data_IF_703340748856
#
_entry.id   IF_703340748856
#
_cell.length_a   1.000
_cell.length_b   1.000
_cell.length_c   1.000
_cell.angle_alpha   90.00
_cell.angle_beta   90.00
_cell.angle_gamma   90.00
#
_symmetry.space_group_name_H-M   'P 1'
#
loop_
_entity.id
_entity.type
_entity.pdbx_description
1 polymer ?
#
# COMPACT_ATOMS: atom_id res chain seq x y z
N UNK A 1 -21.33 23.92 6.79
CA UNK A 1 -21.99 22.73 7.38
C UNK A 1 -22.12 21.12 6.66
N UNK A 2 -23.57 21.38 5.68
CA UNK A 2 -23.26 19.99 4.96
C UNK A 2 -22.02 19.54 3.83
N UNK A 3 -21.74 20.40 3.11
CA UNK A 3 -20.80 20.76 2.44
C UNK A 3 -18.96 20.21 2.98
N UNK A 4 -18.91 20.78 3.94
CA UNK A 4 -17.74 20.82 4.84
C UNK A 4 -17.40 19.10 5.13
N UNK A 5 -18.40 18.64 5.21
CA UNK A 5 -18.58 17.24 5.42
C UNK A 5 -18.17 16.32 4.60
N UNK A 6 -18.93 16.57 3.28
CA UNK A 6 -18.68 15.94 2.13
C UNK A 6 -17.19 15.99 1.72
N UNK A 7 -16.42 17.55 1.52
CA UNK A 7 -15.33 17.68 1.34
C UNK A 7 -14.34 16.86 2.39
N UNK A 8 -14.56 17.04 3.15
CA UNK A 8 -13.92 15.89 4.23
C UNK A 8 -13.59 14.64 4.11
N UNK A 9 -14.71 13.81 3.93
CA UNK A 9 -15.04 12.66 3.62
C UNK A 9 -14.37 12.41 2.49
N UNK A 10 -14.28 12.93 1.58
CA UNK A 10 -13.50 12.74 0.17
C UNK A 10 -12.43 12.68 0.35
N UNK A 11 -11.70 13.96 1.02
CA UNK A 11 -10.40 14.00 1.50
C UNK A 11 -9.47 12.15 2.46
N UNK A 12 -10.61 12.34 3.16
CA UNK A 12 -10.20 10.79 3.60
C UNK A 12 -9.88 9.26 2.82
N UNK A 13 -11.04 9.39 1.83
CA UNK A 13 -10.93 8.33 0.98
C UNK A 13 -9.90 8.26 0.21
N UNK A 14 -9.50 9.14 -0.37
CA UNK A 14 -8.26 9.50 -1.52
C UNK A 14 -7.31 9.42 -0.60
N UNK A 15 -7.10 10.37 0.59
CA UNK A 15 -6.10 9.60 1.47
C UNK A 15 -5.49 8.24 1.71
N UNK A 16 -6.67 7.54 2.47
CA UNK A 16 -6.62 5.90 2.20
C UNK A 16 -6.35 5.15 1.05
N UNK A 17 -6.75 5.20 -0.50
CA UNK A 17 -6.27 5.14 -1.49
C UNK A 17 -4.72 5.01 -1.81
N UNK A 18 -4.30 6.62 -1.40
CA UNK A 18 -2.91 6.85 -2.02
C UNK A 18 -1.80 6.37 -0.40
N UNK A 19 -2.55 5.64 0.68
CA UNK A 19 -1.46 4.95 1.47
C UNK A 19 -1.53 3.47 1.32
N UNK A 20 -2.85 2.94 0.71
CA UNK A 20 -3.09 1.65 0.51
C UNK A 20 -1.83 1.28 -0.85
N UNK A 21 -1.66 2.44 -1.71
CA UNK A 21 -0.87 2.36 -3.25
C UNK A 21 0.76 2.38 -3.08
N UNK A 22 0.49 3.49 -1.93
CA UNK A 22 2.09 3.17 -1.21
C UNK A 22 2.36 2.07 -0.65
N UNK A 23 1.46 1.64 0.47
CA UNK A 23 2.15 0.70 1.17
C UNK A 23 2.43 -0.88 0.08
N UNK A 24 1.35 -1.14 -0.96
CA UNK A 24 1.42 -2.39 -1.78
C UNK A 24 3.17 -1.73 -2.65
N UNK A 25 3.56 -1.01 -2.56
CA UNK A 25 4.62 -0.51 -3.85
C UNK A 25 6.21 0.22 -2.87
N UNK A 26 6.44 -0.55 -1.56
CA UNK A 26 7.23 0.10 -0.81
C UNK A 26 8.77 0.23 -1.82
N UNK A 27 8.98 -0.37 -3.00
CA UNK A 27 10.23 0.25 -3.64
C UNK A 27 9.88 1.67 -4.22
N UNK A 28 9.09 1.33 -4.54
CA UNK A 28 8.73 3.26 -5.59
C UNK A 28 8.24 3.99 -4.23
N UNK A 29 8.09 3.81 -2.80
CA UNK A 29 8.17 4.36 -2.15
C UNK A 29 8.47 5.19 -0.93
N UNK A 30 10.27 4.16 -1.07
CA UNK A 30 11.55 3.69 -0.01
C UNK A 30 12.01 5.20 0.22
N UNK A 31 12.42 6.04 -0.67
CA UNK A 31 13.13 6.87 -0.07
C UNK A 31 12.25 8.37 -0.38
N UNK A 32 12.29 9.37 0.54
CA UNK A 32 11.71 10.79 0.94
C UNK A 32 12.56 11.64 0.13
N UNK A 33 12.16 12.74 -0.50
CA UNK A 33 12.71 13.69 -1.16
C UNK A 33 11.73 14.11 -2.47
N UNK A 34 12.36 15.12 -3.30
CA UNK A 34 11.92 15.95 -4.41
C UNK A 34 10.49 14.52 -5.42
N UNK A 35 11.13 13.57 -5.66
CA UNK A 35 10.59 12.43 -6.56
C UNK A 35 9.90 11.41 -5.54
N UNK A 36 9.58 11.38 -4.08
CA UNK A 36 8.39 11.08 -3.24
C UNK A 36 7.59 11.95 -3.26
N UNK A 37 7.81 13.22 -2.99
CA UNK A 37 6.68 14.13 -3.03
C UNK A 37 5.81 14.47 -4.29
N UNK A 38 6.61 13.97 -5.58
CA UNK A 38 6.08 14.39 -6.66
C UNK A 38 5.03 12.61 -6.95
N UNK A 39 5.30 11.68 -6.67
CA UNK A 39 4.78 10.42 -6.91
C UNK A 39 3.63 10.68 -5.74
N UNK A 40 3.63 10.83 -4.46
CA UNK A 40 2.44 10.92 -3.68
C UNK A 40 1.71 12.10 -4.47
N UNK A 41 1.88 13.56 -4.78
CA UNK A 41 1.03 14.22 -5.30
C UNK A 41 0.28 13.81 -6.65
N UNK A 42 1.00 13.07 -7.42
CA UNK A 42 0.39 12.45 -8.60
C UNK A 42 -0.54 11.17 -8.20
N UNK A 43 -0.28 10.36 -7.30
CA UNK A 43 -1.64 9.82 -6.69
C UNK A 43 -2.40 10.21 -5.85
N UNK A 44 -2.07 11.56 -5.49
CA UNK A 44 -3.49 12.31 -4.79
C UNK A 44 -4.31 13.39 -6.24
N UNK A 45 -3.84 13.67 -6.74
CA UNK A 45 -4.36 13.92 -8.14
C UNK A 45 -5.27 12.64 -8.99
N UNK A 46 -4.51 12.24 -9.15
CA UNK A 46 -4.97 10.61 -9.64
C UNK A 46 -6.45 10.30 -9.25
N UNK A 47 -6.53 10.01 -7.56
CA UNK A 47 -7.36 9.02 -7.01
C UNK A 47 -8.85 10.90 -6.61
N UNK A 48 -8.05 12.14 -6.67
CA UNK A 48 -8.75 13.24 -6.64
C UNK A 48 -9.49 13.46 -8.12
N UNK A 49 -9.15 13.08 -9.16
CA UNK A 49 -10.00 13.07 -10.47
C UNK A 49 -10.40 11.86 -10.20
N UNK A 50 -10.32 11.11 -10.35
CA UNK A 50 -10.81 9.48 -10.53
C UNK A 50 -11.85 9.28 -9.62
N UNK A 51 -12.31 10.35 -8.08
CA UNK A 51 -12.73 10.07 -7.06
C UNK A 51 -14.55 10.09 -7.66
N UNK A 52 -15.26 8.33 -7.36
CA UNK A 52 -16.41 8.38 -7.54
C UNK A 52 -16.94 7.42 -5.78
N UNK A 53 -17.84 8.19 -5.63
CA UNK A 53 -18.59 8.07 -4.20
C UNK A 53 -18.67 6.59 -4.34
N UNK A 54 -19.35 5.91 -5.76
CA UNK A 54 -19.68 4.16 -5.41
C UNK A 54 -18.75 3.10 -5.01
N UNK A 55 -17.54 3.49 -5.31
CA UNK A 55 -16.36 2.93 -6.10
C UNK A 55 -15.69 3.12 -4.54
N UNK A 56 -15.76 4.39 -3.99
CA UNK A 56 -14.98 4.66 -2.78
C UNK A 56 -15.45 3.78 -1.35
N UNK A 57 -17.22 3.75 -1.73
CA UNK A 57 -17.74 3.42 -0.69
C UNK A 57 -17.15 1.80 0.20
N UNK A 58 -17.01 1.04 -0.60
CA UNK A 58 -15.80 -0.10 -0.41
C UNK A 58 -14.14 -0.11 -0.01
N UNK A 59 -13.80 0.90 0.30
CA UNK A 59 -12.55 1.17 0.93
C UNK A 59 -12.42 0.81 2.43
N UNK A 60 -11.59 0.68 2.65
CA UNK A 60 -11.28 0.19 4.23
C UNK A 60 -11.29 1.39 5.32
N UNK A 61 -11.69 1.51 6.49
CA UNK A 61 -11.21 2.42 7.26
C UNK A 61 -9.87 2.85 7.50
N UNK A 62 -9.43 3.70 8.53
CA UNK A 62 -8.28 3.68 8.77
C UNK A 62 -8.01 2.83 9.60
N UNK A 63 -8.94 2.44 10.62
CA UNK A 63 -8.82 1.25 12.08
C UNK A 63 -9.05 -0.13 10.85
N UNK A 64 -9.49 -0.18 9.91
CA UNK A 64 -9.15 -1.42 9.64
C UNK A 64 -8.31 -1.93 8.72
N UNK A 65 -7.35 -0.81 8.11
CA UNK A 65 -5.95 -0.44 7.14
C UNK A 65 -4.81 -1.20 8.23
N UNK A 66 -5.13 -0.31 9.53
CA UNK A 66 -4.23 0.01 10.67
C UNK A 66 -4.00 -1.80 10.96
N UNK A 67 -5.57 -2.09 11.51
CA UNK A 67 -5.57 -3.39 12.07
C UNK A 67 -4.92 -4.81 10.75
N UNK A 68 -5.29 -4.32 9.97
CA UNK A 68 -4.70 -5.55 8.67
C UNK A 68 -3.19 -5.30 8.59
N UNK A 69 -2.77 -4.02 8.77
CA UNK A 69 -0.94 -4.28 8.55
C UNK A 69 -0.53 -4.94 9.24
N UNK A 70 -1.26 -4.30 10.75
CA UNK A 70 -0.70 -5.00 12.60
C UNK A 70 -0.84 -6.28 12.38
N UNK A 71 -1.60 -7.20 12.09
CA UNK A 71 -2.12 -8.11 11.92
C UNK A 71 -1.18 -9.02 10.77
N UNK A 72 -0.24 -8.45 9.58
CA UNK A 72 0.55 -9.29 9.31
C UNK A 72 1.63 -10.51 9.71
N UNK A 73 1.68 -11.28 9.18
CA UNK A 73 2.26 -12.11 9.33
C UNK A 73 3.96 -12.37 9.53
N UNK A 74 4.18 -12.58 10.74
CA UNK A 74 5.86 -12.70 10.84
C UNK A 74 6.65 -13.05 9.75
N UNK A 75 6.64 -14.12 8.72
CA UNK A 75 7.01 -14.51 7.40
C UNK A 75 6.98 -13.40 6.74
N UNK A 76 5.52 -12.59 5.85
CA UNK A 76 5.77 -11.74 5.56
C UNK A 76 6.14 -10.43 5.80
N UNK A 77 6.21 -9.99 7.24
CA UNK A 77 7.09 -8.48 7.79
C UNK A 77 8.19 -8.59 7.44
N UNK A 78 8.83 -9.65 7.71
CA UNK A 78 10.36 -9.79 7.45
C UNK A 78 10.67 -9.60 5.46
N UNK A 79 10.24 -10.69 5.29
CA UNK A 79 10.23 -9.97 3.97
C UNK A 79 9.94 -8.81 2.91
N UNK A 80 8.63 -8.06 3.47
CA UNK A 80 8.22 -7.12 3.49
C UNK A 80 9.73 -5.84 3.54
N UNK A 81 10.30 -6.26 5.26
CA UNK A 81 11.21 -5.18 5.41
C UNK A 81 12.12 -4.92 4.81
N UNK A 82 12.86 -6.60 4.75
CA UNK A 82 14.38 -6.70 3.90
C UNK A 82 14.16 -6.71 2.66
N UNK A 83 13.16 -6.93 1.88
CA UNK A 83 13.57 -7.27 0.41
C UNK A 83 12.59 -5.70 -0.32
N UNK A 84 11.39 -5.82 0.28
CA UNK A 84 10.35 -4.32 -0.08
C UNK A 84 11.03 -3.14 -0.04
N UNK A 85 11.15 -2.70 1.59
CA UNK A 85 12.07 -1.50 2.22
C UNK A 85 13.41 -1.29 2.29
N UNK A 86 14.35 -2.47 1.79
CA UNK A 86 15.60 -2.31 2.53
C UNK A 86 16.45 -2.60 1.20
N UNK A 87 15.49 -3.09 0.02
CA UNK A 87 16.42 -3.58 -1.22
C UNK A 87 17.45 -5.01 -1.02
N UNK A 88 17.57 -5.58 0.21
CA UNK A 88 18.09 -7.11 0.31
C UNK A 88 17.76 -7.74 -0.87
N UNK A 89 18.48 -8.73 -1.12
CA UNK A 89 18.49 -9.99 -2.09
C UNK A 89 17.74 -11.14 -1.13
N UNK A 90 16.98 -11.80 -1.97
CA UNK A 90 16.87 -13.03 -1.20
C UNK A 90 17.81 -13.69 -0.09
N UNK A 91 18.80 -14.18 -0.58
CA UNK A 91 19.53 -14.71 0.60
C UNK A 91 20.21 -13.71 1.55
N UNK A 92 20.36 -12.25 1.70
CA UNK A 92 20.42 -12.07 2.52
C UNK A 92 19.31 -11.19 3.16
N UNK A 93 17.81 -11.36 2.81
CA UNK A 93 16.50 -11.69 3.64
C UNK A 93 16.87 -12.84 4.10
N UNK A 94 16.66 -13.96 3.92
CA UNK A 94 17.13 -14.95 4.52
C UNK A 94 17.64 -15.25 5.61
N UNK A 95 19.08 -14.72 5.87
CA UNK A 95 19.93 -14.82 6.59
C UNK A 95 19.65 -14.49 8.08
N UNK A 96 19.72 -15.26 8.62
CA UNK A 96 19.67 -14.55 10.62
C UNK A 96 18.18 -14.89 10.80
N UNK A 97 17.30 -15.24 10.42
CA UNK A 97 15.83 -15.88 9.79
C UNK A 97 15.57 -17.55 9.84
N UNK A 98 14.41 -17.12 10.07
CA UNK A 98 14.20 -19.11 10.21
C UNK A 98 13.49 -19.17 8.53
N UNK A 99 13.56 -18.32 7.78
CA UNK A 99 13.55 -18.26 6.34
C UNK A 99 14.24 -18.85 5.41
N UNK A 100 13.96 -19.77 4.66
CA UNK A 100 14.95 -20.43 3.41
C UNK A 100 14.91 -19.31 2.56
N UNK A 101 15.99 -19.19 1.45
CA UNK A 101 16.04 -18.84 0.17
C UNK A 101 14.79 -19.27 -0.73
N UNK A 102 14.33 -20.72 -1.04
CA UNK A 102 13.22 -20.99 -1.37
C UNK A 102 11.85 -21.06 -1.27
N UNK A 103 11.61 -20.36 0.49
CA UNK A 103 10.51 -19.73 0.49
C UNK A 103 9.92 -18.13 0.56
N UNK A 104 11.21 -17.72 0.05
CA UNK A 104 10.88 -15.84 0.32
C UNK A 104 10.25 -15.55 -0.84
N UNK A 105 10.31 -16.46 -2.37
CA UNK A 105 9.63 -15.97 -3.40
C UNK A 105 8.24 -15.91 -3.55
N UNK A 106 7.52 -17.48 -2.69
CA UNK A 106 5.81 -17.75 -2.14
C UNK A 106 5.58 -16.29 -1.39
N UNK A 107 6.64 -15.78 -0.54
CA UNK A 107 6.35 -15.07 0.75
C UNK A 107 5.67 -13.58 -0.13
N UNK A 108 6.87 -13.49 -0.78
CA UNK A 108 6.50 -12.08 -2.03
C UNK A 108 5.45 -11.98 -3.10
N UNK A 109 5.04 -13.01 -3.54
CA UNK A 109 3.67 -13.58 -4.39
C UNK A 109 2.98 -13.47 -2.59
N UNK A 110 2.10 -13.90 -1.78
CA UNK A 110 1.63 -13.65 -0.59
C UNK A 110 1.50 -12.32 -0.13
N UNK A 111 2.95 -11.42 -0.28
CA UNK A 111 3.10 -10.04 0.50
C UNK A 111 2.04 -9.12 -0.81
N UNK A 112 2.14 -9.71 -2.22
CA UNK A 112 1.76 -8.78 -2.68
C UNK A 112 0.46 -8.67 -2.88
N UNK A 113 -0.69 -10.44 -2.62
CA UNK A 113 -1.69 -10.39 -2.05
C UNK A 113 -2.40 -9.70 -1.09
N UNK A 114 -1.06 -10.07 0.10
CA UNK A 114 -1.77 -9.00 1.02
C UNK A 114 -2.04 -7.32 1.32
N UNK A 115 -0.82 -7.45 0.52
CA UNK A 115 -0.88 -6.09 0.29
C UNK A 115 -1.77 -5.11 -0.76
N UNK A 116 -2.79 -5.84 -1.23
CA UNK A 116 -3.88 -5.83 -2.10
C UNK A 116 -5.02 -5.03 -1.61
N UNK A 117 -5.08 -5.54 0.13
CA UNK A 117 -6.69 -5.24 0.69
C UNK A 117 -7.37 -3.88 0.61
N UNK A 118 -8.62 -4.47 0.04
CA UNK A 118 -9.13 -3.17 -0.28
C UNK A 118 -8.91 -2.16 -1.29
N UNK A 119 -7.79 -2.41 -1.91
CA UNK A 119 -7.30 -1.65 -2.96
C UNK A 119 -8.69 -1.78 -4.18
N UNK A 120 -8.98 -0.67 -4.85
CA UNK A 120 -10.07 -0.59 -6.40
C UNK A 120 -8.78 -0.53 -7.39
N UNK A 121 -8.91 -1.31 -7.92
CA UNK A 121 -8.01 -1.19 -9.39
C UNK A 121 -9.09 0.33 -9.59
N UNK A 122 -7.99 1.77 -10.57
CA UNK A 122 -8.87 2.42 -10.75
C UNK A 122 -8.95 2.07 -12.64
N UNK A 123 -10.30 1.56 -12.71
CA UNK A 123 -10.33 0.96 -14.05
C UNK A 123 -9.77 2.50 -15.30
N UNK A 124 -8.84 2.10 -15.73
CA UNK A 124 -8.04 3.13 -16.58
C UNK A 124 -7.18 2.50 -17.81
N UNK A 125 -8.21 2.49 -18.64
CA UNK A 125 -7.92 2.48 -20.27
C UNK A 125 -7.77 1.43 -20.90
N UNK A 126 -8.23 0.31 -21.32
CA UNK A 126 -7.47 -0.57 -22.46
C UNK A 126 -7.87 0.82 -24.14
#
# INVERSE_FOLDING_TARGET
MAQESGDALRAERVAIQVIQHMVSRPAIFRHRGKEYDRRVSALTELFTASYDNSATCHLPSWEQLAQHLNYMPEGLKIVHMAVAVCGKTVSEAASGTELTSADIPNLLADLEEYLSFGQTTPEGSH
#
